data_IF_033963074187
#
_entry.id   IF_033963074187
#
_cell.length_a   1.000
_cell.length_b   1.000
_cell.length_c   1.000
_cell.angle_alpha   90.00
_cell.angle_beta   90.00
_cell.angle_gamma   90.00
#
_symmetry.space_group_name_H-M   'P 1'
#
loop_
_entity.id
_entity.type
_entity.pdbx_description
1 polymer ?
#
# COMPACT_ATOMS: atom_id res chain seq x y z
N UNK A 1 -21.60 4.29 10.01
CA UNK A 1 -22.26 2.68 10.23
C UNK A 1 -20.84 1.94 9.65
N UNK A 2 -20.34 1.20 10.61
CA UNK A 2 -18.75 0.85 9.95
C UNK A 2 -19.03 -0.97 9.66
N UNK A 3 -19.08 -0.83 8.13
CA UNK A 3 -19.22 -2.11 6.98
C UNK A 3 -18.01 -2.92 7.35
N UNK A 4 -18.23 -4.02 7.83
CA UNK A 4 -17.10 -5.03 7.81
C UNK A 4 -16.76 -5.48 6.20
N UNK A 5 -15.92 -5.34 5.63
CA UNK A 5 -15.70 -5.74 4.01
C UNK A 5 -16.07 -7.07 3.84
N UNK A 6 -16.53 -7.35 3.09
CA UNK A 6 -16.28 -8.69 2.70
C UNK A 6 -15.02 -9.20 2.29
N UNK A 7 -14.65 -10.68 1.88
CA UNK A 7 -13.78 -11.37 1.48
C UNK A 7 -13.33 -11.08 0.54
N UNK A 8 -14.52 -11.28 -0.34
CA UNK A 8 -14.64 -10.37 -1.83
C UNK A 8 -14.03 -8.83 -2.44
N UNK A 9 -14.84 -7.91 -1.25
CA UNK A 9 -14.19 -7.22 -1.42
C UNK A 9 -12.78 -6.39 -1.14
N UNK A 10 -12.18 -7.41 0.06
CA UNK A 10 -10.58 -7.08 0.09
C UNK A 10 -9.98 -8.13 -1.05
N UNK A 11 -10.58 -9.18 -1.43
CA UNK A 11 -9.32 -9.78 -2.86
C UNK A 11 -9.86 -8.52 -4.03
N UNK A 12 -11.02 -8.05 -3.95
CA UNK A 12 -10.86 -6.80 -5.46
C UNK A 12 -9.76 -5.40 -4.67
N UNK A 13 -9.87 -5.20 -3.91
CA UNK A 13 -9.38 -3.90 -3.22
C UNK A 13 -7.50 -4.16 -3.18
N UNK A 14 -7.20 -5.31 -3.10
CA UNK A 14 -6.22 -6.04 -2.87
C UNK A 14 -5.77 -6.19 -4.75
N UNK A 15 -6.15 -6.54 -5.56
CA UNK A 15 -5.82 -6.41 -6.73
C UNK A 15 -5.93 -5.31 -7.30
N UNK A 16 -6.81 -4.31 -7.09
CA UNK A 16 -6.83 -3.19 -7.82
C UNK A 16 -5.72 -2.08 -7.07
N UNK A 17 -5.07 -2.46 -6.08
CA UNK A 17 -3.98 -1.56 -5.19
C UNK A 17 -2.60 -1.94 -6.20
N UNK A 18 -2.54 -3.24 -6.60
CA UNK A 18 -1.47 -3.73 -7.22
C UNK A 18 -1.20 -3.41 -8.94
N UNK A 19 -2.44 -2.99 -9.04
CA UNK A 19 -3.11 -2.38 -10.37
C UNK A 19 -2.59 -0.79 -10.68
N UNK A 20 -2.92 0.01 -9.55
CA UNK A 20 -3.19 1.37 -9.73
C UNK A 20 -1.26 1.03 -9.31
N UNK A 21 -1.04 0.41 -8.71
CA UNK A 21 0.97 0.09 -8.40
C UNK A 21 1.78 -0.63 -10.20
N UNK A 22 1.36 -0.14 -11.12
CA UNK A 22 1.70 -0.81 -11.81
C UNK A 22 2.94 0.21 -12.79
N UNK A 23 3.92 0.19 -12.71
CA UNK A 23 4.87 1.24 -12.94
C UNK A 23 5.57 2.21 -12.47
N UNK A 24 4.89 2.23 -10.91
CA UNK A 24 5.17 3.06 -9.90
C UNK A 24 6.13 2.62 -8.85
N UNK A 25 6.65 1.17 -8.73
CA UNK A 25 7.46 0.72 -8.08
C UNK A 25 8.72 0.67 -8.52
N UNK A 26 9.32 1.68 -7.45
CA UNK A 26 10.52 1.76 -7.34
C UNK A 26 11.79 0.51 -6.64
N UNK A 27 12.76 0.94 -6.59
CA UNK A 27 13.46 0.47 -5.37
C UNK A 27 13.09 1.15 -3.74
N UNK A 28 12.95 1.98 -3.98
CA UNK A 28 12.58 2.91 -2.68
C UNK A 28 11.49 2.39 -1.95
N UNK A 29 10.55 1.83 -2.61
CA UNK A 29 9.48 0.43 -2.27
C UNK A 29 9.52 -0.23 -1.05
N UNK A 30 9.51 -0.44 0.14
CA UNK A 30 10.12 -1.39 0.89
C UNK A 30 8.67 -2.52 1.37
N UNK A 31 7.37 -1.81 1.26
CA UNK A 31 6.41 -2.48 1.95
C UNK A 31 5.02 -1.53 1.75
N UNK A 32 4.12 -2.28 0.33
CA UNK A 32 2.72 -1.98 0.24
C UNK A 32 1.91 -3.00 1.19
N UNK A 33 0.46 -1.93 1.98
CA UNK A 33 -0.36 -3.03 2.93
C UNK A 33 -1.74 -2.50 2.41
N UNK A 34 -2.49 -3.11 2.70
CA UNK A 34 -4.10 -2.64 2.35
C UNK A 34 -4.72 -3.06 3.97
N UNK A 35 -5.48 -2.18 4.23
CA UNK A 35 -6.43 -2.09 5.22
C UNK A 35 -7.51 -1.61 5.58
N UNK A 36 -8.64 -2.30 6.76
CA UNK A 36 -9.96 -1.08 6.53
C UNK A 36 -10.27 -0.61 7.76
N UNK A 37 -10.49 0.39 7.96
CA UNK A 37 -10.92 0.80 9.31
C UNK A 37 -12.14 0.61 10.16
N UNK A 38 -13.18 0.03 9.11
CA UNK A 38 -14.58 0.38 9.54
C UNK A 38 -15.19 1.42 8.51
N UNK A 39 -14.45 2.31 8.16
CA UNK A 39 -14.90 3.21 7.91
C UNK A 39 -14.82 3.57 5.95
N UNK A 40 -13.52 3.18 5.60
CA UNK A 40 -12.78 3.34 4.66
C UNK A 40 -11.35 2.57 4.18
N UNK A 41 -11.20 2.43 3.07
CA UNK A 41 -9.62 1.65 2.90
C UNK A 41 -8.31 2.58 3.12
N UNK A 42 -7.53 1.71 4.40
CA UNK A 42 -6.05 2.25 4.10
C UNK A 42 -5.06 1.90 3.43
N UNK A 43 -4.47 2.20 2.59
CA UNK A 43 -3.46 2.03 1.71
C UNK A 43 -1.99 2.44 2.61
N UNK A 44 -1.64 1.54 2.92
CA UNK A 44 -0.05 1.78 3.56
C UNK A 44 1.59 1.65 2.63
N UNK A 45 1.96 2.86 2.50
CA UNK A 45 3.39 3.16 2.14
C UNK A 45 4.24 3.05 2.62
N UNK A 46 5.29 2.36 2.52
CA UNK A 46 6.21 2.39 3.29
C UNK A 46 7.77 2.32 2.44
N UNK A 47 8.57 3.23 2.51
CA UNK A 47 9.78 3.73 1.76
C UNK A 47 10.65 3.87 2.51
N UNK A 48 12.02 3.81 1.59
CA UNK A 48 13.41 3.58 2.43
C UNK A 48 13.64 4.88 3.31
N UNK A 49 13.79 6.02 1.99
CA UNK A 49 13.47 7.53 2.39
C UNK A 49 12.65 8.10 1.73
N UNK A 50 13.06 9.64 1.41
CA UNK A 50 11.81 10.54 0.84
C UNK A 50 12.71 10.81 -0.26
N UNK A 51 11.95 10.74 -1.76
CA UNK A 51 12.28 10.54 -2.57
C UNK A 51 11.09 11.53 -3.83
N UNK A 52 11.69 12.72 -4.48
CA UNK A 52 11.15 13.48 -5.09
C UNK A 52 9.79 12.54 -6.51
N UNK A 53 10.55 11.57 -6.95
CA UNK A 53 10.36 10.98 -8.11
C UNK A 53 8.88 9.88 -7.94
N UNK A 54 9.06 9.20 -6.45
CA UNK A 54 8.30 8.58 -5.71
C UNK A 54 7.25 9.42 -5.14
N UNK A 55 7.51 10.19 -4.80
CA UNK A 55 6.15 11.34 -4.28
C UNK A 55 5.65 12.03 -5.15
N UNK A 56 5.58 11.64 -6.90
CA UNK A 56 4.85 11.84 -8.12
C UNK A 56 4.52 11.06 -8.29
N UNK A 57 4.96 10.09 -8.36
CA UNK A 57 4.03 8.59 -8.72
C UNK A 57 3.15 8.29 -7.55
N UNK A 58 3.33 8.66 -6.21
CA UNK A 58 2.19 8.20 -5.71
C UNK A 58 0.96 9.37 -5.61
N UNK A 59 1.01 10.78 -5.91
CA UNK A 59 0.17 11.43 -6.28
C UNK A 59 -0.75 10.85 -7.75
N UNK A 60 0.56 10.27 -8.25
CA UNK A 60 -0.55 9.97 -9.71
C UNK A 60 -1.38 8.33 -9.65
N UNK A 61 -0.91 7.63 -8.30
CA UNK A 61 -1.59 6.51 -7.15
C UNK A 61 -2.91 6.32 -7.62
N UNK A 62 -3.50 7.68 -6.49
CA UNK A 62 -4.61 8.45 -6.35
C UNK A 62 -5.74 8.23 -7.52
N UNK A 63 -5.03 8.65 -8.64
CA UNK A 63 -6.02 8.82 -9.73
C UNK A 63 -6.23 7.33 -10.36
N UNK A 64 -5.34 6.72 -10.19
CA UNK A 64 -5.23 5.13 -11.28
C UNK A 64 -5.62 3.90 -10.25
N UNK A 65 -5.76 4.46 -9.18
CA UNK A 65 -6.42 3.69 -8.14
C UNK A 65 -8.75 4.22 -8.05
N UNK A 66 -8.76 5.81 -8.36
CA UNK A 66 -10.10 5.63 -8.47
C UNK A 66 -10.59 5.34 -9.60
N UNK A 67 -9.71 5.33 -10.56
CA UNK A 67 -10.19 4.38 -11.88
C UNK A 67 -10.11 3.03 -12.36
N UNK A 68 -10.11 2.32 -11.17
CA UNK A 68 -10.69 0.99 -10.86
C UNK A 68 -11.79 0.88 -10.12
N UNK A 69 -12.66 2.48 -9.17
CA UNK A 69 -13.54 1.80 -8.76
C UNK A 69 -14.57 1.88 -9.48
N UNK A 70 -15.70 1.02 -8.81
CA UNK A 70 -17.37 0.94 -9.33
C UNK A 70 -17.66 2.41 -9.74
N UNK A 71 -17.32 3.44 -8.04
CA UNK A 71 -18.16 4.26 -7.34
C UNK A 71 -17.40 4.64 -6.82
N UNK A 72 -17.46 5.72 -5.51
CA UNK A 72 -16.93 6.58 -4.59
C UNK A 72 -16.81 5.60 -3.60
N UNK A 73 -15.72 4.96 -3.58
CA UNK A 73 -14.83 4.00 -2.17
C UNK A 73 -13.41 5.17 -1.42
N UNK A 74 -14.67 5.61 -0.07
CA UNK A 74 -13.44 6.06 0.39
C UNK A 74 -11.96 5.33 0.79
N UNK A 75 -10.92 5.91 0.80
CA UNK A 75 -9.69 5.65 1.09
C UNK A 75 -8.67 6.62 1.74
N UNK A 76 -7.84 6.49 2.82
CA UNK A 76 -6.86 7.33 3.17
C UNK A 76 -5.06 6.65 2.68
N UNK A 77 -4.04 7.32 2.35
CA UNK A 77 -2.92 6.92 2.05
C UNK A 77 -2.02 7.22 3.02
N UNK A 78 -1.83 5.86 3.64
CA UNK A 78 -0.31 6.74 4.74
C UNK A 78 0.79 6.17 4.34
N UNK A 79 2.06 7.19 4.10
CA UNK A 79 3.37 7.03 3.62
C UNK A 79 4.42 7.62 4.71
N UNK A 80 5.19 6.68 5.00
CA UNK A 80 5.73 6.38 6.06
C UNK A 80 7.59 6.11 5.61
N UNK A 81 8.48 6.67 6.15
CA UNK A 81 9.36 6.25 5.50
C UNK A 81 10.50 5.75 7.05
N UNK A 82 11.36 4.48 6.76
CA UNK A 82 12.33 3.72 7.73
C UNK A 82 13.33 3.14 6.75
N UNK A 83 14.50 3.25 7.05
CA UNK A 83 16.03 2.38 6.72
C UNK A 83 15.79 1.05 7.67
N UNK A 84 15.19 0.86 8.56
CA UNK A 84 15.44 0.06 9.60
C UNK A 84 14.49 -1.42 9.56
N UNK A 85 14.46 -2.61 10.60
CA UNK A 85 13.68 -3.64 10.29
C UNK A 85 12.50 -3.48 9.82
N UNK A 86 11.88 -4.28 9.24
CA UNK A 86 10.16 -4.05 9.00
C UNK A 86 9.83 -5.18 9.46
N UNK A 87 8.97 -5.35 10.38
CA UNK A 87 7.82 -6.08 10.65
C UNK A 87 6.72 -6.60 9.72
N UNK A 88 6.65 -7.82 9.67
CA UNK A 88 5.10 -8.33 8.76
C UNK A 88 3.88 -7.79 9.30
N UNK A 89 2.78 -7.05 9.13
CA UNK A 89 1.35 -6.94 9.34
C UNK A 89 1.06 -7.74 9.89
N UNK A 90 0.35 -7.65 11.16
CA UNK A 90 -0.73 -7.98 12.00
C UNK A 90 -2.10 -8.65 10.91
N UNK A 91 -2.74 -9.48 11.23
CA UNK A 91 -4.43 -9.70 10.23
C UNK A 91 -4.54 -8.56 11.29
N UNK A 92 -5.93 -7.85 10.48
CA UNK A 92 -6.65 -8.41 9.18
C UNK A 92 -5.64 -7.66 8.27
N UNK A 93 -4.58 -6.53 8.56
CA UNK A 93 -3.81 -6.21 7.35
C UNK A 93 -3.19 -7.13 6.40
N UNK A 94 -3.70 -6.64 5.09
CA UNK A 94 -2.97 -7.47 3.89
C UNK A 94 -1.32 -6.81 3.66
N UNK A 95 -0.25 -7.29 3.68
CA UNK A 95 0.98 -7.57 2.84
C UNK A 95 0.82 -7.66 1.46
N UNK A 96 0.45 -6.23 0.53
CA UNK A 96 0.72 -6.67 -1.09
C UNK A 96 1.71 -6.84 -1.49
N UNK A 97 2.85 -5.90 -1.35
CA UNK A 97 3.96 -5.93 -1.67
C UNK A 97 5.07 -5.99 -0.40
N UNK A 98 6.03 -6.53 -0.76
CA UNK A 98 7.57 -6.35 0.20
C UNK A 98 8.98 -6.21 -0.91
N UNK A 99 9.57 -5.68 -0.78
CA UNK A 99 10.85 -5.60 -0.96
C UNK A 99 11.36 -6.67 -0.56
N UNK A 100 12.15 -7.46 -1.23
CA UNK A 100 13.27 -8.28 -0.56
C UNK A 100 14.60 -7.95 -0.23
N UNK A 101 14.58 -7.88 1.10
CA UNK A 101 15.75 -7.40 1.64
C UNK A 101 17.11 -8.54 1.95
N UNK A 102 18.25 -7.78 1.54
CA UNK A 102 19.56 -8.39 1.68
C UNK A 102 19.86 -8.20 3.01
N UNK A 103 19.92 -9.06 3.68
CA UNK A 103 20.48 -8.84 5.38
C UNK A 103 21.71 -8.90 5.34
N UNK A 104 22.48 -8.04 5.34
CA UNK A 104 23.95 -8.11 5.45
C UNK A 104 24.30 -8.72 7.18
N UNK A 105 24.66 -9.52 6.77
CA UNK A 105 25.16 -10.69 8.14
C UNK A 105 26.74 -9.61 8.41
N UNK A 106 26.15 -9.03 9.76
CA UNK A 106 27.32 -8.40 10.41
C UNK A 106 28.15 -9.22 10.88
N UNK A 107 29.54 -9.97 10.50
CA UNK A 107 30.49 -10.72 10.99
C UNK A 107 30.52 -10.03 12.52
#
# INVERSE_FOLDING_TARGET
>A
MSIVPSLDDWNRQSVNVMQAMLGMISPNFRMVTLDHDGTQWIIGFVLESVNAEDREELADFEAEWDALQSGPTPRDLQVSFTAGSLAWPSAPTRALYRRREVMLIQE
#
